data_IF_702260793775
#
_entry.id   IF_702260793775
#
_cell.length_a   1.000
_cell.length_b   1.000
_cell.length_c   1.000
_cell.angle_alpha   90.00
_cell.angle_beta   90.00
_cell.angle_gamma   90.00
#
_symmetry.space_group_name_H-M   'P 1'
#
loop_
_entity.id
_entity.type
_entity.pdbx_description
1 polymer ?
#
# COMPACT_ATOMS: atom_id res chain seq x y z
N UNK A 1 0.33 2.08 19.66
CA UNK A 1 0.30 1.44 18.54
C UNK A 1 0.08 2.27 17.31
N UNK A 2 0.38 2.76 16.55
CA UNK A 2 -0.24 3.40 15.23
C UNK A 2 -1.11 2.20 14.29
N UNK A 3 -2.07 2.39 14.06
CA UNK A 3 -3.18 1.18 13.59
C UNK A 3 -2.74 2.19 11.67
N UNK A 4 -1.91 1.26 11.24
CA UNK A 4 -1.59 1.38 9.73
C UNK A 4 -3.12 0.55 8.98
N UNK A 5 -3.70 1.95 8.39
CA UNK A 5 -4.72 1.43 7.93
C UNK A 5 -4.70 0.54 6.39
N UNK A 6 -4.90 -0.50 6.34
CA UNK A 6 -4.83 -1.64 5.31
C UNK A 6 -5.15 -0.85 4.36
N UNK A 7 -4.36 0.34 3.11
CA UNK A 7 -5.50 0.52 1.50
C UNK A 7 -5.21 -0.28 0.83
N UNK A 8 -5.87 -0.53 -0.28
CA UNK A 8 -6.08 -1.56 -1.56
C UNK A 8 -5.89 -0.27 -2.72
N UNK A 9 -4.85 -0.58 -3.03
CA UNK A 9 -4.49 -0.06 -4.24
C UNK A 9 -5.23 -0.30 -5.52
N UNK A 10 -5.87 0.81 -5.41
CA UNK A 10 -7.34 0.32 -6.76
C UNK A 10 -6.53 1.51 -8.05
N UNK A 11 -7.18 0.97 -9.23
CA UNK A 11 -6.92 1.54 -10.88
C UNK A 11 -8.32 2.35 -11.65
N UNK A 12 -8.24 3.26 -11.89
CA UNK A 12 -9.16 3.90 -12.07
C UNK A 12 -9.02 4.67 -13.56
N UNK A 13 -9.50 4.46 -14.41
CA UNK A 13 -9.47 5.47 -15.38
C UNK A 13 -9.81 6.86 -15.24
N UNK A 14 -9.44 7.66 -15.75
CA UNK A 14 -9.47 9.24 -15.90
C UNK A 14 -9.24 9.90 -16.86
N UNK A 15 -10.20 11.00 -17.52
CA UNK A 15 -9.60 11.88 -18.75
C UNK A 15 -8.23 12.51 -18.67
N UNK A 16 -7.43 12.91 -19.28
CA UNK A 16 -5.47 13.19 -18.87
C UNK A 16 -6.18 14.62 -18.22
N UNK A 17 -6.75 15.75 -18.82
CA UNK A 17 -6.92 16.38 -18.88
C UNK A 17 -7.02 16.93 -17.62
N UNK A 18 -8.16 16.29 -17.04
CA UNK A 18 -8.68 16.23 -15.40
C UNK A 18 -7.59 15.97 -14.58
N UNK A 19 -6.77 15.02 -14.82
CA UNK A 19 -5.03 13.99 -14.20
C UNK A 19 -5.01 15.20 -14.29
N UNK A 20 -4.12 16.09 -15.09
CA UNK A 20 -3.39 17.14 -14.78
C UNK A 20 -3.46 18.34 -13.76
N UNK A 21 -4.71 18.20 -14.16
CA UNK A 21 -5.66 19.84 -13.53
C UNK A 21 -5.46 19.34 -12.26
N UNK A 22 -5.85 17.91 -11.31
CA UNK A 22 -5.44 17.41 -10.14
C UNK A 22 -4.43 17.20 -10.00
N UNK A 23 -3.37 17.20 -10.53
CA UNK A 23 -2.08 17.40 -9.97
C UNK A 23 -1.54 18.39 -9.74
N UNK A 24 -1.84 19.68 -10.49
CA UNK A 24 -1.15 20.65 -10.14
C UNK A 24 -2.08 21.40 -9.01
N UNK A 25 -3.25 21.05 -8.65
CA UNK A 25 -3.75 21.53 -7.66
C UNK A 25 -3.59 21.36 -6.26
N UNK A 26 -3.31 19.47 -6.41
CA UNK A 26 -2.97 18.78 -5.45
C UNK A 26 -1.52 19.66 -4.72
N UNK A 27 -0.34 19.80 -5.70
CA UNK A 27 0.90 20.17 -5.75
C UNK A 27 0.92 21.86 -4.58
N UNK A 28 -0.25 22.49 -5.56
CA UNK A 28 -0.13 23.96 -4.53
C UNK A 28 -0.77 23.77 -3.73
N UNK A 29 -1.67 22.89 -3.14
CA UNK A 29 -2.17 22.49 -2.02
C UNK A 29 -1.22 22.00 -0.95
N UNK A 30 0.23 21.59 -1.50
CA UNK A 30 1.02 20.67 -0.54
C UNK A 30 0.66 19.53 -0.13
N UNK A 31 -0.48 18.79 -1.02
CA UNK A 31 -1.41 17.47 -0.53
C UNK A 31 -1.13 16.08 -1.79
N UNK A 32 -1.26 14.75 -1.66
CA UNK A 32 -0.84 13.60 -2.20
C UNK A 32 -2.03 14.01 -3.10
N UNK A 33 -2.39 13.79 -4.07
CA UNK A 33 -2.96 13.75 -5.14
C UNK A 33 -4.16 12.42 -4.75
N UNK A 34 -3.65 10.93 -3.98
CA UNK A 34 -4.23 10.08 -3.39
C UNK A 34 -5.25 10.68 -2.36
N UNK A 35 -4.98 11.49 -1.06
CA UNK A 35 -5.21 12.09 -0.02
C UNK A 35 -6.54 12.90 -0.56
N UNK A 36 -6.53 13.95 -1.97
CA UNK A 36 -7.91 14.77 -2.50
C UNK A 36 -8.46 13.90 -2.81
N UNK A 37 -8.52 12.68 -3.73
CA UNK A 37 -9.32 11.84 -4.10
C UNK A 37 -10.12 10.86 -3.31
N UNK A 38 -9.40 10.67 -1.91
CA UNK A 38 -10.71 10.40 -0.69
C UNK A 38 -11.54 11.37 -0.23
N UNK A 39 -10.87 12.65 -0.03
CA UNK A 39 -11.66 13.15 0.10
C UNK A 39 -12.64 13.78 -0.68
N UNK A 40 -12.72 13.74 -1.64
CA UNK A 40 -13.65 13.89 -3.05
C UNK A 40 -14.90 13.09 -2.86
N UNK A 41 -14.22 11.56 -3.02
CA UNK A 41 -14.74 10.04 -2.53
C UNK A 41 -15.83 10.66 -1.65
N UNK A 42 -15.53 10.90 -0.70
CA UNK A 42 -16.31 10.94 1.20
C UNK A 42 -17.13 12.13 0.80
N UNK A 43 -16.68 13.14 0.45
CA UNK A 43 -17.78 14.42 0.21
C UNK A 43 -19.03 13.90 -0.64
N UNK A 44 -18.94 13.07 -1.63
CA UNK A 44 -19.82 12.34 -2.49
C UNK A 44 -21.03 11.57 -1.81
N UNK A 45 -20.75 10.76 -0.92
CA UNK A 45 -21.54 10.04 0.15
C UNK A 45 -22.41 10.78 1.12
N UNK A 46 -23.82 10.70 0.85
CA UNK A 46 -24.39 11.19 1.29
C UNK A 46 -24.72 10.67 3.21
N UNK A 47 -24.56 11.92 3.48
CA UNK A 47 -24.21 11.60 5.65
C UNK A 47 -25.22 10.51 5.94
N UNK A 48 -26.61 10.48 5.37
CA UNK A 48 -26.82 9.58 5.59
C UNK A 48 -26.52 7.92 5.43
N UNK A 49 -26.23 7.80 4.48
CA UNK A 49 -25.65 6.59 3.80
C UNK A 49 -24.50 5.90 4.80
N UNK A 50 -24.41 5.19 5.77
CA UNK A 50 -23.24 4.95 6.40
C UNK A 50 -22.32 4.02 5.15
N UNK A 51 -21.39 4.06 4.71
CA UNK A 51 -20.33 3.12 4.37
C UNK A 51 -20.46 1.90 4.61
N UNK A 52 -20.76 0.86 3.99
CA UNK A 52 -21.05 -0.28 4.08
C UNK A 52 -19.23 -0.95 4.93
N UNK A 53 -19.35 -1.13 6.61
CA UNK A 53 -18.11 -1.86 6.66
C UNK A 53 -17.98 -2.81 6.15
N UNK A 54 -16.71 -3.17 4.85
CA UNK A 54 -16.83 -4.75 4.40
C UNK A 54 -15.77 -4.96 5.27
N UNK A 55 -15.52 -5.93 6.12
CA UNK A 55 -15.00 -6.55 7.14
C UNK A 55 -13.92 -7.01 6.00
N UNK A 56 -13.04 -6.97 5.76
CA UNK A 56 -11.65 -7.42 5.53
C UNK A 56 -11.21 -8.63 6.20
N UNK A 57 -11.93 -10.05 5.82
CA UNK A 57 -11.46 -11.70 6.56
C UNK A 57 -10.12 -11.33 5.86
N UNK A 58 -9.13 -11.43 7.17
CA UNK A 58 -8.05 -11.59 7.31
C UNK A 58 -7.51 -13.32 7.65
N UNK A 59 -8.44 -13.94 7.49
CA UNK A 59 -8.02 -15.13 6.80
C UNK A 59 -7.22 -15.10 5.56
N UNK A 60 -5.85 -15.55 6.29
CA UNK A 60 -4.78 -15.91 5.62
C UNK A 60 -5.28 -17.52 4.70
N UNK A 61 -5.08 -17.54 3.35
CA UNK A 61 -5.32 -18.83 3.32
C UNK A 61 -4.27 -20.07 4.29
N UNK A 62 -4.76 -20.71 4.41
CA UNK A 62 -3.79 -22.01 5.41
C UNK A 62 -2.60 -22.44 4.33
N UNK A 63 -2.77 -22.54 3.03
CA UNK A 63 -2.12 -22.90 2.53
C UNK A 63 -1.04 -21.96 2.01
N UNK A 64 -1.17 -20.74 1.54
CA UNK A 64 -0.31 -19.48 1.97
C UNK A 64 0.59 -19.55 3.03
N UNK A 65 -0.46 -19.61 4.61
CA UNK A 65 0.58 -19.57 5.55
C UNK A 65 1.32 -20.91 5.93
N UNK A 66 0.86 -21.91 5.30
CA UNK A 66 2.22 -22.82 4.92
C UNK A 66 3.18 -23.20 3.93
N UNK A 67 3.00 -22.31 3.15
CA UNK A 67 4.06 -21.61 2.26
C UNK A 67 4.88 -21.02 2.29
N UNK A 68 4.66 -20.26 3.53
CA UNK A 68 5.77 -19.35 4.52
C UNK A 68 6.84 -20.33 4.88
N UNK A 69 7.59 -20.24 3.97
CA UNK A 69 9.37 -20.78 4.38
C UNK A 69 9.94 -20.14 5.31
N UNK A 70 9.88 -20.56 6.88
CA UNK A 70 10.43 -20.61 7.47
C UNK A 70 11.37 -19.05 7.47
N UNK A 71 12.15 -18.86 8.58
CA UNK A 71 13.07 -17.59 8.83
C UNK A 71 14.43 -18.55 7.60
N UNK A 72 14.76 -17.95 6.42
CA UNK A 72 15.36 -17.97 5.60
C UNK A 72 16.72 -17.87 5.91
N UNK A 73 17.33 -18.81 6.28
CA UNK A 73 18.65 -19.05 6.99
C UNK A 73 19.60 -19.14 6.20
N UNK A 74 20.65 -18.09 5.85
CA UNK A 74 21.47 -18.17 4.86
C UNK A 74 22.93 -18.61 5.34
N UNK A 75 23.98 -19.39 4.34
CA UNK A 75 25.19 -19.81 5.44
C UNK A 75 26.15 -18.66 5.45
N UNK A 76 27.08 -18.64 6.28
CA UNK A 76 28.38 -17.62 5.97
C UNK A 76 28.72 -17.74 4.77
N UNK A 77 29.48 -18.63 3.96
CA UNK A 77 29.42 -18.90 2.35
C UNK A 77 28.41 -18.08 1.27
N UNK A 78 27.14 -18.30 1.66
CA UNK A 78 26.44 -17.40 0.80
C UNK A 78 25.92 -16.17 0.65
N UNK A 79 26.21 -15.70 2.14
CA UNK A 79 25.86 -14.39 2.57
C UNK A 79 27.29 -13.56 1.97
N UNK A 80 28.55 -14.20 2.10
CA UNK A 80 30.16 -13.68 1.45
C UNK A 80 30.12 -13.72 -0.38
N UNK A 81 29.33 -14.28 -0.75
CA UNK A 81 29.27 -14.94 -2.11
C UNK A 81 28.25 -13.74 -2.75
N UNK A 82 27.45 -13.16 -2.23
CA UNK A 82 26.29 -12.51 -2.64
C UNK A 82 26.48 -10.81 -1.98
N UNK A 83 27.04 -9.70 -2.44
CA UNK A 83 27.12 -8.64 -1.77
C UNK A 83 25.90 -7.89 -1.96
N UNK A 84 24.79 -8.42 -2.42
CA UNK A 84 23.65 -7.51 -2.44
C UNK A 84 22.70 -8.09 -1.31
N UNK A 85 22.52 -9.72 -0.73
CA UNK A 85 22.71 -9.99 -0.04
C UNK A 85 23.13 -9.42 1.61
N UNK A 86 24.29 -9.21 1.60
CA UNK A 86 25.19 -8.97 3.25
C UNK A 86 24.97 -7.86 2.99
N UNK A 87 24.81 -6.77 2.03
CA UNK A 87 24.24 -5.54 2.43
C UNK A 87 22.65 -5.39 2.92
N UNK A 88 21.86 -6.59 2.39
CA UNK A 88 20.73 -6.16 2.90
C UNK A 88 20.25 -6.71 3.90
N UNK A 89 21.41 -7.90 4.75
CA UNK A 89 21.60 -8.03 6.11
C UNK A 89 22.15 -7.12 6.94
N UNK A 90 22.87 -6.30 6.42
CA UNK A 90 23.77 -5.26 7.16
C UNK A 90 24.93 -6.02 7.91
N UNK A 91 25.33 -6.93 7.14
CA UNK A 91 27.00 -7.76 7.58
C UNK A 91 28.11 -6.84 6.74
N UNK A 92 27.64 -5.55 6.06
CA UNK A 92 29.04 -4.97 5.14
C UNK A 92 28.75 -3.18 5.58
#
# INVERSE_FOLDING_TARGET
>A
MQTTSRKIQTAFRIDEGLLRRAKLKAKREGRSLNNMVEEALERMVPAELEWPKVKISEEIDPDVLAMRLGPLHFTEEEIASDYRLAHTLGEV
#
